data_IF_453527884100
#
_entry.id   IF_453527884100
#
_cell.length_a   1.000
_cell.length_b   1.000
_cell.length_c   1.000
_cell.angle_alpha   90.00
_cell.angle_beta   90.00
_cell.angle_gamma   90.00
#
_symmetry.space_group_name_H-M   'P 1'
#
loop_
_entity.id
_entity.type
_entity.pdbx_description
1 polymer ?
#
# COMPACT_ATOMS: atom_id res chain seq x y z
N UNK A 1 25.07 5.23 -7.14
CA UNK A 1 24.67 4.33 -5.87
C UNK A 1 23.73 3.59 -6.66
N UNK A 2 24.14 2.46 -7.18
CA UNK A 2 23.03 1.35 -7.37
C UNK A 2 21.69 1.73 -6.41
N UNK A 3 20.74 2.22 -6.90
CA UNK A 3 19.28 2.34 -6.09
C UNK A 3 18.59 0.50 -5.96
N UNK A 4 18.96 0.29 -4.71
CA UNK A 4 18.51 -1.00 -4.31
C UNK A 4 16.87 -0.63 -3.78
N UNK A 5 16.36 -1.49 -5.20
CA UNK A 5 14.72 -1.15 -4.84
C UNK A 5 14.41 -1.42 -3.30
N UNK A 6 13.48 -1.03 -3.10
CA UNK A 6 13.39 -1.52 -1.48
C UNK A 6 12.74 -3.04 -1.30
N UNK A 7 12.73 -3.70 -1.56
CA UNK A 7 12.68 -5.28 -1.23
C UNK A 7 11.09 -5.13 -0.35
N UNK A 8 9.86 -4.65 -0.79
CA UNK A 8 8.37 -5.06 -0.24
C UNK A 8 8.69 -6.76 -0.31
N UNK A 9 8.00 -7.05 0.83
CA UNK A 9 7.66 -8.02 1.29
C UNK A 9 5.70 -8.00 1.21
N UNK A 10 5.15 -9.41 0.44
CA UNK A 10 3.96 -9.24 0.63
C UNK A 10 3.42 -9.49 2.08
N UNK A 11 1.98 -8.82 2.20
CA UNK A 11 1.18 -8.81 3.21
C UNK A 11 -0.11 -8.34 3.35
N UNK A 12 -0.73 -9.13 4.48
CA UNK A 12 -1.94 -8.80 4.67
C UNK A 12 -2.45 -7.34 4.56
N UNK A 13 -4.08 -6.89 3.96
CA UNK A 13 -4.26 -5.45 3.78
C UNK A 13 -4.31 -5.29 5.39
N UNK A 14 -4.36 -5.46 6.41
CA UNK A 14 -4.78 -5.07 7.41
C UNK A 14 -3.56 -4.70 8.15
N UNK A 15 -2.27 -5.47 7.53
CA UNK A 15 -1.25 -5.40 8.40
C UNK A 15 -0.58 -3.97 7.64
N UNK A 16 -0.65 -3.58 6.25
CA UNK A 16 0.02 -2.96 5.39
C UNK A 16 -1.32 -1.84 6.11
N UNK A 17 -2.22 -1.49 6.49
CA UNK A 17 -2.90 -0.50 6.72
C UNK A 17 -2.62 0.55 7.72
N UNK A 18 -2.12 -0.81 9.24
CA UNK A 18 -1.55 -0.55 10.41
C UNK A 18 -0.06 -0.04 10.11
N UNK A 19 1.06 -0.50 9.12
CA UNK A 19 2.04 -0.31 8.73
C UNK A 19 2.15 1.40 8.11
N UNK A 20 1.23 2.10 7.52
CA UNK A 20 1.01 3.26 6.94
C UNK A 20 0.02 4.27 8.01
N UNK A 21 -0.17 3.57 9.35
CA UNK A 21 -1.21 4.39 10.07
C UNK A 21 -2.60 5.02 9.33
N UNK A 22 -3.26 3.86 8.62
CA UNK A 22 -4.20 4.44 8.23
C UNK A 22 -5.58 3.20 8.49
N UNK A 23 -6.78 3.38 8.62
CA UNK A 23 -7.76 2.97 9.04
C UNK A 23 -7.89 2.35 7.79
N UNK A 24 -8.18 0.56 8.52
CA UNK A 24 -8.93 -0.29 7.02
C UNK A 24 -10.03 0.32 6.09
N UNK A 25 -10.64 1.11 6.66
CA UNK A 25 -11.83 1.67 5.48
C UNK A 25 -10.58 2.91 4.53
N UNK A 26 -10.08 3.21 5.18
CA UNK A 26 -9.01 4.51 4.67
C UNK A 26 -8.53 3.50 2.97
N UNK A 27 -7.87 2.72 3.78
CA UNK A 27 -6.90 1.82 3.06
C UNK A 27 -7.70 1.19 1.84
N UNK A 28 -9.08 0.69 2.11
CA UNK A 28 -9.99 -0.13 1.36
C UNK A 28 -10.31 1.23 -0.04
N UNK A 29 -10.89 2.58 0.44
CA UNK A 29 -10.95 3.52 -0.05
C UNK A 29 -9.45 3.32 -1.50
N UNK A 30 -8.62 3.79 -0.85
CA UNK A 30 -7.32 3.86 -1.89
C UNK A 30 -7.25 2.63 -2.81
N UNK A 31 -7.37 1.64 -2.46
CA UNK A 31 -6.87 0.06 -3.17
C UNK A 31 -7.87 0.07 -3.84
N UNK A 32 -9.58 0.78 -4.04
CA UNK A 32 -10.55 0.04 -4.73
C UNK A 32 -11.48 1.43 -5.63
N UNK A 33 -11.24 2.45 -5.08
CA UNK A 33 -11.55 3.77 -5.75
C UNK A 33 -10.29 4.23 -6.61
N UNK A 34 -9.39 5.13 -5.10
CA UNK A 34 -8.63 6.13 -5.64
C UNK A 34 -7.01 5.67 -6.56
N UNK A 35 -7.13 4.24 -6.68
CA UNK A 35 -6.08 3.49 -7.39
C UNK A 35 -6.33 2.39 -7.79
N UNK A 36 -7.57 1.85 -8.02
CA UNK A 36 -8.48 1.01 -8.82
C UNK A 36 -7.49 0.08 -10.02
N UNK A 37 -7.52 1.07 -11.35
CA UNK A 37 -6.75 0.76 -12.23
C UNK A 37 -5.53 0.22 -12.10
N UNK A 38 -4.45 1.24 -11.60
CA UNK A 38 -3.51 0.88 -11.61
C UNK A 38 -3.20 -0.35 -11.09
N UNK A 39 -3.91 -0.61 -9.91
CA UNK A 39 -3.44 -1.90 -9.04
C UNK A 39 -4.52 -2.89 -10.30
N UNK A 40 -5.28 -2.80 -10.75
CA UNK A 40 -5.44 -3.88 -11.69
C UNK A 40 -4.97 -4.59 -12.54
N UNK A 41 -4.01 -3.52 -13.46
CA UNK A 41 -2.60 -3.98 -14.26
C UNK A 41 -2.22 -4.40 -13.63
N UNK A 42 -1.54 -4.31 -11.86
CA UNK A 42 -0.86 -5.09 -11.49
C UNK A 42 -1.51 -6.71 -10.52
N UNK A 43 -2.96 -7.04 -11.36
CA UNK A 43 -3.32 -8.27 -10.77
C UNK A 43 -4.31 -8.07 -9.37
N UNK A 44 -4.36 -6.77 -9.18
CA UNK A 44 -5.32 -6.58 -7.70
C UNK A 44 -7.01 -7.07 -7.85
N UNK A 45 -7.24 -7.65 -6.86
CA UNK A 45 -8.82 -7.87 -7.05
C UNK A 45 -9.14 -7.34 -6.13
N UNK A 46 -10.22 -6.69 -5.75
CA UNK A 46 -10.80 -6.37 -3.98
C UNK A 46 -11.41 -7.39 -3.27
N UNK A 47 -11.26 -8.82 -3.27
CA UNK A 47 -11.47 -9.71 -2.67
C UNK A 47 -10.16 -9.99 -2.01
N UNK A 48 -9.16 -9.92 -2.36
CA UNK A 48 -8.05 -10.43 -1.94
C UNK A 48 -7.64 -10.02 -0.79
N UNK A 49 -7.03 -10.58 0.06
CA UNK A 49 -6.33 -10.19 1.79
C UNK A 49 -4.85 -10.16 1.72
N UNK A 50 -4.25 -10.73 0.44
CA UNK A 50 -2.94 -10.00 0.61
C UNK A 50 -2.47 -9.12 -0.18
N UNK A 51 -1.76 -8.19 -0.28
CA UNK A 51 -0.98 -7.27 -1.50
C UNK A 51 0.31 -7.99 -1.62
N UNK A 52 0.58 -7.51 -3.09
CA UNK A 52 1.83 -8.12 -3.59
C UNK A 52 3.20 -7.19 -3.19
N UNK A 53 4.22 -7.83 -3.66
CA UNK A 53 5.48 -7.10 -3.14
C UNK A 53 5.19 -5.51 -4.56
N UNK A 54 5.12 -5.82 -5.30
CA UNK A 54 4.92 -4.92 -6.40
C UNK A 54 3.39 -3.78 -6.48
N UNK A 55 2.47 -4.57 -5.45
CA UNK A 55 1.69 -3.48 -5.20
C UNK A 55 1.93 -2.84 -4.44
N UNK A 56 2.67 -2.87 -3.06
CA UNK A 56 2.68 -2.40 -2.27
C UNK A 56 3.92 -0.88 -2.54
N UNK A 57 5.08 -1.78 -3.22
CA UNK A 57 6.04 -0.97 -4.09
C UNK A 57 5.48 0.36 -5.20
N UNK A 58 4.44 -0.20 -5.26
CA UNK A 58 3.16 0.97 -6.09
C UNK A 58 2.81 1.91 -5.29
N UNK A 59 1.94 1.19 -3.89
CA UNK A 59 1.22 1.93 -3.08
C UNK A 59 2.14 2.82 -1.95
N UNK A 60 3.84 2.49 -1.95
CA UNK A 60 4.05 3.46 -1.15
C UNK A 60 4.80 4.63 -1.95
N UNK A 61 5.04 4.28 -3.22
CA UNK A 61 5.44 5.36 -3.98
C UNK A 61 4.43 6.61 -3.97
N UNK A 62 2.80 6.41 -4.34
CA UNK A 62 1.67 6.85 -4.39
C UNK A 62 1.31 8.08 -2.89
N UNK A 63 1.76 6.63 -1.77
CA UNK A 63 0.67 7.24 -0.40
C UNK A 63 2.22 7.56 0.21
N UNK A 64 2.59 8.85 0.10
CA UNK A 64 3.78 9.52 0.80
C UNK A 64 3.22 9.36 2.33
N UNK A 65 3.64 8.97 3.32
CA UNK A 65 3.22 9.24 4.75
C UNK A 65 4.68 9.73 5.05
N UNK A 66 4.46 10.95 5.47
CA UNK A 66 5.01 11.27 6.48
C UNK A 66 4.85 11.29 7.58
N UNK A 67 6.20 10.48 8.25
CA UNK A 67 6.03 10.27 9.94
C UNK A 67 5.92 11.45 10.35
N UNK A 68 4.52 12.22 11.06
CA UNK A 68 4.48 13.30 11.52
C UNK A 68 5.47 13.43 13.04
N UNK A 69 6.28 14.06 13.19
CA UNK A 69 7.00 13.90 14.13
C UNK A 69 6.33 14.29 15.64
N UNK A 70 5.14 15.11 15.36
CA UNK A 70 4.63 15.25 15.98
C UNK A 70 3.17 14.88 16.84
N UNK A 71 2.84 13.73 16.03
CA UNK A 71 1.82 12.87 16.91
C UNK A 71 2.17 11.61 17.42
N UNK A 72 2.49 11.99 18.95
CA UNK A 72 2.75 11.28 20.28
C UNK A 72 2.04 10.39 20.36
#
# INVERSE_FOLDING_TARGET
MPMTLPFYKAMLKNEYARKIGVSGRTLRRYLNERYFEELKEMNYFPEQKFLTPRQIGFLNKKLVFVDDPYIS
#
